data_IF_423488081927
#
_entry.id   IF_423488081927
#
_cell.length_a   1.000
_cell.length_b   1.000
_cell.length_c   1.000
_cell.angle_alpha   90.00
_cell.angle_beta   90.00
_cell.angle_gamma   90.00
#
_symmetry.space_group_name_H-M   'P 1'
#
loop_
_entity.id
_entity.type
_entity.pdbx_description
1 polymer ?
#
# COMPACT_ATOMS: atom_id res chain seq x y z
N UNK A 1 9.53 6.82 -16.53
CA UNK A 1 8.61 6.69 -15.90
C UNK A 1 9.07 6.59 -14.19
N UNK A 2 8.53 7.98 -13.57
CA UNK A 2 9.04 7.60 -12.23
C UNK A 2 8.21 7.59 -11.40
N UNK A 3 8.42 7.15 -10.21
CA UNK A 3 7.13 6.83 -8.81
C UNK A 3 7.94 7.14 -7.73
N UNK A 4 7.29 7.60 -6.64
CA UNK A 4 7.63 8.07 -5.95
C UNK A 4 6.83 7.26 -4.54
N UNK A 5 7.43 6.11 -3.83
CA UNK A 5 7.20 5.65 -2.88
C UNK A 5 7.71 6.42 -1.06
N UNK A 6 7.13 6.67 -0.57
CA UNK A 6 7.18 7.29 1.20
C UNK A 6 6.09 6.87 1.55
N UNK A 7 6.57 5.58 2.38
CA UNK A 7 6.17 5.53 4.00
C UNK A 7 6.20 7.34 4.88
N UNK A 8 5.22 7.54 4.84
CA UNK A 8 5.04 8.41 5.83
C UNK A 8 5.31 8.02 7.42
N UNK A 9 6.42 8.06 8.41
CA UNK A 9 6.12 8.60 10.11
C UNK A 9 6.64 9.79 10.27
N UNK A 10 5.47 10.43 10.44
CA UNK A 10 5.47 11.32 11.13
C UNK A 10 6.07 12.68 10.99
N UNK A 11 6.39 13.07 9.17
CA UNK A 11 6.58 13.65 8.22
C UNK A 11 6.02 15.23 8.77
N UNK A 12 6.31 16.41 8.81
CA UNK A 12 5.41 17.26 8.28
C UNK A 12 5.04 17.21 6.83
N UNK A 13 3.43 17.82 7.29
CA UNK A 13 2.39 17.80 5.97
C UNK A 13 3.32 18.37 4.78
N UNK A 14 3.45 19.42 5.43
CA UNK A 14 3.79 20.46 4.35
C UNK A 14 5.42 20.47 3.78
N UNK A 15 6.58 19.50 4.50
CA UNK A 15 7.51 19.02 3.64
C UNK A 15 7.25 18.02 2.52
N UNK A 16 6.25 17.09 2.86
CA UNK A 16 5.63 15.95 2.23
C UNK A 16 5.28 16.65 0.65
N UNK A 17 4.04 17.64 0.54
CA UNK A 17 3.45 18.26 -0.57
C UNK A 17 4.49 18.93 -1.12
N UNK A 18 5.56 20.08 -0.12
CA UNK A 18 6.68 20.56 -1.13
C UNK A 18 7.68 19.96 -1.78
N UNK A 19 8.00 18.61 -1.64
CA UNK A 19 8.50 17.63 -1.70
C UNK A 19 8.15 16.79 -3.36
N UNK A 20 7.12 16.80 -3.03
CA UNK A 20 6.02 16.27 -3.92
C UNK A 20 5.90 17.35 -5.27
N UNK A 21 5.83 19.10 -4.96
CA UNK A 21 5.82 19.86 -5.76
C UNK A 21 7.10 20.13 -6.44
N UNK A 22 8.40 19.83 -6.14
CA UNK A 22 9.68 19.84 -6.60
C UNK A 22 9.84 18.86 -7.78
N UNK A 23 9.19 17.27 -7.04
CA UNK A 23 9.34 16.34 -8.21
C UNK A 23 8.47 16.76 -9.40
N UNK A 24 7.58 17.19 -9.04
CA UNK A 24 6.23 17.59 -10.22
C UNK A 24 7.40 18.52 -11.09
N UNK A 25 7.65 19.52 -10.44
CA UNK A 25 8.68 20.74 -11.28
C UNK A 25 9.60 19.97 -12.32
N UNK A 26 10.44 19.07 -11.07
CA UNK A 26 11.52 18.18 -12.23
C UNK A 26 11.11 17.38 -13.30
N UNK A 27 10.20 16.33 -13.01
CA UNK A 27 9.49 15.90 -13.40
C UNK A 27 8.16 15.35 -14.28
N UNK A 28 7.55 14.97 -15.02
CA UNK A 28 5.83 14.60 -15.29
C UNK A 28 5.83 13.52 -15.22
N UNK A 29 5.76 12.67 -14.23
CA UNK A 29 5.22 10.99 -14.06
C UNK A 29 4.13 10.51 -14.36
N UNK A 30 4.02 9.49 -15.47
CA UNK A 30 3.08 8.79 -15.58
C UNK A 30 1.96 8.71 -14.22
N UNK A 31 2.19 7.59 -14.02
CA UNK A 31 1.78 7.56 -11.99
C UNK A 31 3.13 8.33 -11.15
N UNK A 32 2.16 9.25 -10.25
CA UNK A 32 2.68 9.65 -8.94
C UNK A 32 2.14 8.86 -8.08
N UNK A 33 2.52 8.01 -7.10
CA UNK A 33 1.43 7.06 -6.23
C UNK A 33 2.83 7.80 -4.42
N UNK A 34 1.84 7.65 -3.70
CA UNK A 34 2.08 8.31 -1.87
C UNK A 34 1.53 7.02 -1.36
N UNK A 35 2.47 6.71 -0.80
CA UNK A 35 2.17 5.24 0.32
C UNK A 35 2.30 6.11 1.93
N UNK A 36 0.44 5.77 2.63
CA UNK A 36 0.20 5.93 4.11
C UNK A 36 -0.35 5.42 4.71
N UNK A 37 0.21 5.48 5.77
CA UNK A 37 -1.28 4.77 6.73
C UNK A 37 -2.16 5.65 7.08
N UNK A 38 -3.16 4.54 7.45
CA UNK A 38 -4.67 5.74 7.54
C UNK A 38 -4.83 6.40 9.04
N UNK A 39 -4.04 6.88 9.57
CA UNK A 39 -3.98 7.37 10.78
C UNK A 39 -3.06 8.96 10.23
N UNK A 40 -2.24 8.79 9.31
CA UNK A 40 -2.02 10.07 8.79
C UNK A 40 -2.73 10.99 7.17
N UNK A 41 -3.83 10.40 7.16
CA UNK A 41 -4.11 11.12 5.98
C UNK A 41 -5.81 11.82 6.36
N UNK A 42 -5.34 12.98 6.22
CA UNK A 42 -6.51 13.64 6.64
C UNK A 42 -6.70 14.28 4.79
N UNK A 43 -8.45 15.02 4.93
CA UNK A 43 -8.98 15.40 3.56
C UNK A 43 -8.26 16.71 3.53
N UNK A 44 -7.50 17.40 4.15
CA UNK A 44 -6.35 18.56 4.03
C UNK A 44 -5.25 18.29 2.50
N UNK A 45 -4.52 17.15 3.62
CA UNK A 45 -3.71 16.61 3.09
C UNK A 45 -4.05 15.84 1.47
N UNK A 46 -4.84 14.99 1.75
CA UNK A 46 -5.39 14.67 0.12
C UNK A 46 -5.60 15.53 -0.71
N UNK A 47 -6.38 16.55 -0.66
CA UNK A 47 -6.85 17.63 -1.36
C UNK A 47 -5.14 18.52 -1.74
N UNK A 48 -4.27 18.55 -1.09
CA UNK A 48 -2.97 19.61 -1.11
C UNK A 48 -2.11 18.03 -2.16
N UNK A 49 -1.87 16.86 -2.06
CA UNK A 49 -1.26 15.73 -2.74
C UNK A 49 -2.22 16.13 -4.12
N UNK A 50 -3.33 16.12 -4.84
CA UNK A 50 -3.93 16.80 -5.82
C UNK A 50 -3.58 17.77 -6.58
N UNK A 51 -3.18 18.75 -5.74
CA UNK A 51 -2.71 20.14 -6.36
C UNK A 51 -1.33 19.97 -6.60
N UNK A 52 -0.68 19.12 -6.30
CA UNK A 52 0.82 18.79 -6.45
C UNK A 52 1.42 17.20 -7.41
N UNK A 53 -0.24 16.97 -7.43
CA UNK A 53 0.00 16.00 -9.16
C UNK A 53 0.16 14.49 -8.65
N UNK A 54 -0.01 14.41 -7.05
CA UNK A 54 -0.19 13.00 -7.03
C UNK A 54 -1.76 12.33 -7.57
N UNK A 55 -1.36 11.08 -7.97
CA UNK A 55 -2.75 10.29 -8.82
C UNK A 55 -2.96 9.08 -8.17
N UNK A 56 -2.16 8.65 -6.86
CA UNK A 56 -2.84 7.47 -6.33
C UNK A 56 -2.23 7.93 -5.31
N UNK A 57 -3.10 6.84 -4.17
CA UNK A 57 -2.66 7.11 -2.34
C UNK A 57 -2.73 5.49 -2.25
N UNK A 58 -1.47 5.05 -1.76
CA UNK A 58 -1.29 3.37 -1.20
C UNK A 58 -1.86 3.48 0.13
N UNK A 59 -2.97 2.98 0.62
CA UNK A 59 -3.03 3.13 2.15
C UNK A 59 -2.82 1.18 2.52
N UNK A 60 -1.89 1.26 4.10
CA UNK A 60 -1.65 0.09 4.56
C UNK A 60 -2.73 -0.15 5.49
N UNK A 61 -3.84 -0.70 4.84
CA UNK A 61 -4.89 -1.05 5.46
C UNK A 61 -4.97 -2.29 6.57
N UNK A 62 -4.15 -3.25 6.05
CA UNK A 62 -3.78 -4.58 6.45
C UNK A 62 -4.78 -5.52 7.18
N UNK A 63 -5.67 -5.31 7.67
CA UNK A 63 -6.91 -5.88 8.13
C UNK A 63 -7.95 -4.87 8.72
N UNK A 64 -9.14 -5.28 8.65
CA UNK A 64 -10.41 -4.84 9.32
C UNK A 64 -10.78 -5.49 10.86
N UNK A 65 -9.47 -6.02 11.18
CA UNK A 65 -10.16 -6.39 12.81
C UNK A 65 -9.08 -5.55 13.50
N UNK A 66 -9.82 -5.30 15.02
CA UNK A 66 -8.75 -4.21 15.65
C UNK A 66 -7.75 -4.63 16.78
N UNK A 67 -8.32 -6.44 16.57
CA UNK A 67 -7.17 -7.31 17.59
C UNK A 67 -5.83 -7.25 16.77
N UNK A 68 -6.37 -7.81 15.35
CA UNK A 68 -5.32 -7.97 14.65
C UNK A 68 -4.27 -6.73 14.37
N UNK A 69 -4.90 -5.94 13.82
CA UNK A 69 -4.10 -4.44 14.42
C UNK A 69 -3.36 -4.16 15.25
N UNK A 70 -4.23 -4.26 16.35
CA UNK A 70 -3.33 -4.35 17.83
C UNK A 70 -1.82 -5.22 17.52
N UNK A 71 -2.14 -6.33 17.23
CA UNK A 71 -1.10 -7.24 17.14
C UNK A 71 0.39 -7.46 16.38
N UNK A 72 -0.39 -6.37 15.78
CA UNK A 72 1.16 -6.47 14.31
C UNK A 72 1.64 -5.21 15.10
N UNK A 73 1.18 -4.08 16.18
CA UNK A 73 1.25 -2.58 16.19
C UNK A 73 0.75 -1.02 15.22
N UNK A 74 -0.20 -1.92 14.75
CA UNK A 74 -0.62 -0.52 14.36
C UNK A 74 -1.42 0.46 14.93
N UNK A 75 -1.68 2.02 14.94
CA UNK A 75 -1.90 2.58 15.75
C UNK A 75 -3.85 2.88 15.44
N UNK A 76 -4.06 2.93 13.90
CA UNK A 76 -5.23 2.96 13.33
C UNK A 76 -5.58 2.03 13.74
N UNK A 77 -7.40 2.20 13.56
CA UNK A 77 -8.23 0.78 13.55
C UNK A 77 -9.76 0.84 12.66
N UNK A 78 -10.45 0.03 12.37
CA UNK A 78 -11.02 -0.44 10.70
C UNK A 78 -11.92 0.75 10.42
N UNK A 79 -12.09 1.49 11.61
CA UNK A 79 -13.18 2.64 10.98
C UNK A 79 -11.93 3.94 10.12
N UNK A 80 -10.93 4.14 11.09
CA UNK A 80 -10.00 5.01 10.85
C UNK A 80 -9.93 4.43 8.91
N UNK A 81 -9.31 3.40 9.03
CA UNK A 81 -8.69 2.88 7.54
C UNK A 81 -10.18 3.11 6.78
N UNK A 82 -11.16 2.45 6.48
CA UNK A 82 -12.37 2.80 5.77
C UNK A 82 -12.69 4.27 6.15
N UNK A 83 -12.41 5.48 6.86
CA UNK A 83 -12.61 6.82 6.43
C UNK A 83 -11.03 7.24 5.84
N UNK A 84 -10.29 6.56 5.71
CA UNK A 84 -9.03 7.12 5.09
C UNK A 84 -9.10 6.30 3.36
N UNK A 85 -9.92 5.30 3.24
CA UNK A 85 -10.11 5.19 1.67
C UNK A 85 -11.38 6.28 1.08
N UNK A 86 -12.04 6.62 1.91
CA UNK A 86 -13.31 7.44 1.14
C UNK A 86 -12.41 9.00 1.38
N UNK A 87 -11.22 9.18 1.85
CA UNK A 87 -11.08 10.25 2.45
C UNK A 87 -10.14 10.61 0.61
N UNK A 88 -9.38 9.70 0.22
CA UNK A 88 -8.75 9.48 -1.35
C UNK A 88 -9.85 9.72 -1.90
N UNK A 89 -10.64 8.69 -2.17
CA UNK A 89 -11.77 8.66 -3.27
C UNK A 89 -12.36 10.29 -3.37
N UNK A 90 -12.61 10.80 -1.90
CA UNK A 90 -13.60 12.15 -2.51
C UNK A 90 -12.50 13.08 -3.10
N UNK A 91 -10.95 13.05 -2.81
CA UNK A 91 -10.08 13.99 -2.99
C UNK A 91 -10.07 13.70 -5.06
N UNK A 92 -10.55 12.75 -5.38
CA UNK A 92 -10.52 12.50 -7.06
C UNK A 92 -8.80 11.46 -7.05
N UNK A 93 -8.64 10.84 -6.23
CA UNK A 93 -7.32 10.51 -6.52
C UNK A 93 -7.80 8.87 -6.73
N UNK A 94 -6.62 8.37 -7.16
CA UNK A 94 -6.69 6.22 -7.16
C UNK A 94 -6.49 5.94 -5.36
N UNK A 95 -7.39 5.17 -4.83
CA UNK A 95 -6.68 4.33 -3.75
C UNK A 95 -6.78 3.08 -4.19
N UNK A 96 -5.22 2.43 -3.24
CA UNK A 96 -5.05 1.41 -3.39
C UNK A 96 -4.68 1.11 -1.69
N UNK A 97 -5.29 -0.29 -1.33
CA UNK A 97 -5.35 -1.13 -0.14
C UNK A 97 -4.43 -1.84 0.11
N UNK A 98 -3.31 -2.20 0.91
CA UNK A 98 -2.70 -3.08 1.29
C UNK A 98 -3.21 -3.61 2.48
N UNK A 99 -3.47 -5.37 2.23
CA UNK A 99 -3.95 -6.25 2.46
C UNK A 99 -3.00 -7.26 3.50
N UNK A 100 -2.80 -7.71 4.84
CA UNK A 100 -1.84 -9.11 5.19
C UNK A 100 -2.77 -9.71 5.74
N UNK A 101 -2.32 -11.13 4.81
CA UNK A 101 -2.77 -12.75 5.88
C UNK A 101 -1.90 -13.26 6.28
N UNK A 102 -2.77 -14.00 7.19
CA UNK A 102 -1.68 -14.28 8.44
C UNK A 102 -1.13 -13.87 9.29
N UNK A 103 -2.13 -12.90 9.71
CA UNK A 103 -1.37 -11.83 10.66
C UNK A 103 -1.86 -12.89 12.32
N UNK A 104 -1.20 -12.51 13.42
CA UNK A 104 -1.37 -13.26 14.89
C UNK A 104 -2.87 -13.15 14.92
N UNK A 105 -3.27 -14.36 15.07
CA UNK A 105 -4.58 -14.30 15.78
C UNK A 105 -6.04 -14.26 14.63
N UNK A 106 -5.03 -13.98 13.56
CA UNK A 106 -6.50 -14.29 12.25
C UNK A 106 -6.99 -15.55 12.29
N UNK A 107 -8.30 -15.50 11.46
CA UNK A 107 -9.39 -16.66 10.97
C UNK A 107 -9.62 -16.23 9.85
N UNK A 108 -9.97 -17.33 9.19
CA UNK A 108 -10.70 -17.39 8.16
C UNK A 108 -11.60 -16.52 8.08
N UNK A 109 -13.22 -16.60 9.30
CA UNK A 109 -14.03 -15.51 9.17
C UNK A 109 -13.70 -13.83 9.46
N UNK A 110 -12.23 -13.54 10.12
CA UNK A 110 -11.73 -12.41 10.53
C UNK A 110 -11.58 -11.33 8.69
N UNK A 111 -10.39 -12.59 8.24
CA UNK A 111 -9.79 -12.74 7.04
C UNK A 111 -11.14 -12.32 6.02
N UNK A 112 -12.54 -12.86 5.77
CA UNK A 112 -13.67 -12.54 4.62
C UNK A 112 -14.32 -11.54 5.36
N UNK A 113 -14.37 -11.01 6.51
CA UNK A 113 -15.35 -9.72 6.86
C UNK A 113 -13.96 -8.25 6.76
N UNK A 114 -12.59 -8.51 6.14
CA UNK A 114 -11.65 -7.43 6.08
C UNK A 114 -12.09 -7.32 4.13
N UNK A 115 -11.69 -8.40 3.40
CA UNK A 115 -12.30 -8.70 2.41
C UNK A 115 -13.48 -7.78 2.16
N UNK A 116 -14.59 -8.79 2.99
CA UNK A 116 -16.04 -7.81 2.53
C UNK A 116 -15.85 -6.11 3.05
N UNK A 117 -15.54 -5.72 3.97
CA UNK A 117 -15.93 -4.27 4.39
C UNK A 117 -14.41 -3.24 3.08
N UNK A 118 -13.58 -4.29 3.01
CA UNK A 118 -13.11 -3.60 1.54
C UNK A 118 -13.28 -3.20 0.57
N UNK A 119 -13.88 -4.38 0.02
CA UNK A 119 -15.22 -4.62 -1.31
C UNK A 119 -16.51 -3.36 -0.81
N UNK A 120 -16.70 -3.31 0.11
CA UNK A 120 -17.84 -2.28 0.07
C UNK A 120 -17.08 -0.70 0.14
N UNK A 121 -16.08 -0.57 0.53
CA UNK A 121 -15.14 0.82 0.65
C UNK A 121 -14.76 0.70 -0.90
N UNK A 122 -14.65 -0.42 -1.88
CA UNK A 122 -14.80 -0.13 -3.46
C UNK A 122 -13.59 0.51 -4.06
N UNK A 123 -12.29 0.40 -3.13
CA UNK A 123 -11.08 1.16 -3.23
C UNK A 123 -10.76 0.48 -4.94
N UNK A 124 -9.87 1.73 -5.84
CA UNK A 124 -9.49 1.08 -7.34
C UNK A 124 -8.12 -0.57 -7.53
N UNK A 125 -7.66 -0.41 -6.71
CA UNK A 125 -6.70 -1.18 -6.80
C UNK A 125 -6.14 -2.09 -5.11
N UNK A 126 -6.27 -3.43 -4.99
CA UNK A 126 -5.93 -3.92 -3.27
C UNK A 126 -5.01 -4.86 -3.71
N UNK A 127 -4.12 -4.89 -3.12
CA UNK A 127 -2.58 -5.54 -3.01
C UNK A 127 -2.97 -6.68 -1.35
N UNK A 128 -2.93 -8.13 -1.37
CA UNK A 128 -2.53 -9.14 -0.51
C UNK A 128 -1.64 -9.67 -0.47
N UNK A 129 -0.95 -9.42 0.85
CA UNK A 129 0.65 -9.67 0.75
C UNK A 129 0.11 -11.11 2.08
N UNK A 130 0.93 -12.22 1.85
CA UNK A 130 1.18 -13.01 3.26
C UNK A 130 2.00 -12.51 3.53
N UNK A 131 2.13 -12.45 5.12
CA UNK A 131 2.63 -11.98 6.01
C UNK A 131 4.82 -12.58 6.56
N UNK A 132 5.23 -11.84 6.25
CA UNK A 132 6.44 -12.31 6.59
C UNK A 132 7.38 -11.65 7.72
N UNK A 133 7.98 -12.81 8.52
CA UNK A 133 8.15 -11.80 9.93
C UNK A 133 9.73 -11.64 8.95
N UNK A 134 10.00 -10.50 9.22
CA UNK A 134 11.31 -9.31 9.08
C UNK A 134 11.88 -9.70 10.14
N UNK A 135 13.43 -10.16 10.17
CA UNK A 135 14.38 -9.61 11.29
C UNK A 135 14.42 -8.23 11.62
N UNK A 136 14.80 -8.10 13.15
CA UNK A 136 15.15 -6.65 13.38
C UNK A 136 13.49 -6.16 13.84
N UNK A 137 12.03 -6.34 13.50
CA UNK A 137 10.95 -6.08 13.62
C UNK A 137 10.87 -6.61 14.97
N UNK A 138 9.82 -6.02 15.83
CA UNK A 138 9.21 -5.81 17.21
C UNK A 138 8.64 -7.26 17.33
N UNK A 139 7.42 -7.77 15.85
CA UNK A 139 7.36 -9.11 15.37
C UNK A 139 7.59 -10.41 15.38
N UNK A 140 9.30 -9.92 14.84
CA UNK A 140 9.85 -10.86 14.51
C UNK A 140 10.53 -11.69 15.95
N UNK A 141 10.80 -10.16 17.02
CA UNK A 141 11.59 -10.87 18.31
C UNK A 141 10.55 -11.06 19.02
N UNK A 142 9.32 -10.77 18.85
CA UNK A 142 7.71 -11.54 20.06
C UNK A 142 7.96 -12.95 19.32
N UNK A 143 7.95 -13.41 17.98
CA UNK A 143 7.69 -14.92 17.33
C UNK A 143 8.98 -16.28 17.69
N UNK A 144 10.23 -15.03 17.57
CA UNK A 144 11.53 -15.93 18.43
C UNK A 144 11.37 -16.32 19.80
N UNK A 145 10.04 -15.51 20.53
CA UNK A 145 10.21 -16.29 22.04
C UNK A 145 8.50 -17.06 21.68
N UNK A 146 8.04 -16.91 20.78
CA UNK A 146 6.67 -17.68 20.94
C UNK A 146 6.73 -17.70 19.52
N UNK A 147 6.49 -19.55 19.63
CA UNK A 147 6.47 -19.71 17.72
C UNK A 147 4.93 -19.83 17.62
N UNK A 148 3.75 -19.86 18.36
CA UNK A 148 2.40 -19.78 18.23
C UNK A 148 2.34 -18.94 17.29
N UNK A 149 3.59 -17.41 17.08
CA UNK A 149 3.60 -16.21 16.01
C UNK A 149 4.05 -16.49 15.06
N UNK A 150 4.37 -17.60 14.69
CA UNK A 150 5.02 -18.11 13.08
C UNK A 150 3.90 -18.31 12.03
N UNK A 151 3.98 -17.46 11.05
CA UNK A 151 2.51 -17.57 9.81
C UNK A 151 2.60 -19.03 9.47
N UNK A 152 1.19 -19.28 9.38
CA UNK A 152 0.74 -20.57 8.85
C UNK A 152 0.38 -20.39 7.52
N UNK A 153 1.65 -21.17 6.86
CA UNK A 153 1.70 -21.05 5.32
C UNK A 153 0.51 -21.62 4.53
N UNK A 154 0.00 -22.98 5.29
CA UNK A 154 -1.42 -23.26 4.79
C UNK A 154 -2.31 -22.30 4.55
N UNK A 155 -2.51 -21.96 5.45
CA UNK A 155 -3.68 -21.13 6.13
C UNK A 155 -3.14 -19.74 5.39
N UNK A 156 -2.05 -19.20 5.11
CA UNK A 156 -1.61 -17.70 4.13
C UNK A 156 -2.39 -18.22 2.94
N UNK A 157 -1.93 -18.88 2.38
CA UNK A 157 -2.57 -19.77 0.73
C UNK A 157 -3.69 -19.94 0.73
N UNK A 158 -4.48 -20.51 2.15
CA UNK A 158 -6.37 -20.25 1.93
C UNK A 158 -6.23 -18.95 1.75
N UNK A 159 -6.22 -17.95 2.85
CA UNK A 159 -6.38 -16.69 2.44
C UNK A 159 -6.06 -16.30 0.91
N UNK A 160 -5.05 -16.38 0.38
CA UNK A 160 -4.69 -15.87 -1.00
C UNK A 160 -5.77 -16.08 -1.73
N UNK A 161 -6.05 -17.60 -1.81
CA UNK A 161 -7.35 -18.14 -2.89
C UNK A 161 -8.65 -17.51 -2.31
N UNK A 162 -9.03 -17.05 -1.18
CA UNK A 162 -10.01 -16.69 -0.87
C UNK A 162 -10.43 -15.10 -1.33
N UNK A 163 -9.13 -14.70 -1.05
CA UNK A 163 -8.79 -13.27 -1.97
C UNK A 163 -9.24 -12.81 -3.24
N UNK A 164 -8.38 -13.87 -4.10
CA UNK A 164 -8.54 -14.08 -5.56
C UNK A 164 -10.01 -14.57 -5.75
N UNK A 165 -10.94 -15.30 -5.41
CA UNK A 165 -12.02 -15.67 -5.64
C UNK A 165 -13.17 -14.17 -5.55
N UNK A 166 -13.00 -13.70 -4.40
CA UNK A 166 -13.87 -12.45 -3.86
C UNK A 166 -13.51 -11.38 -4.85
N UNK A 167 -12.46 -10.89 -4.71
CA UNK A 167 -12.11 -9.84 -5.51
C UNK A 167 -12.09 -10.02 -7.12
N UNK A 168 -11.79 -11.17 -7.28
CA UNK A 168 -12.47 -11.57 -8.86
C UNK A 168 -13.96 -11.51 -9.19
N UNK A 169 -14.69 -11.87 -8.35
CA UNK A 169 -16.15 -12.09 -8.52
C UNK A 169 -16.94 -10.61 -8.24
N UNK A 170 -15.99 -9.36 -7.77
CA UNK A 170 -16.10 -8.15 -7.30
C UNK A 170 -15.62 -7.10 -8.51
N UNK A 171 -15.23 -8.04 -9.48
CA UNK A 171 -14.44 -6.90 -11.20
C UNK A 171 -13.19 -6.72 -11.00
N UNK A 172 -12.48 -7.06 -10.59
CA UNK A 172 -11.21 -6.60 -9.86
C UNK A 172 -9.82 -7.75 -11.09
N UNK A 173 -9.38 -7.62 -11.11
CA UNK A 173 -8.35 -8.66 -12.09
C UNK A 173 -6.97 -8.89 -11.60
N UNK A 174 -6.28 -10.12 -11.08
CA UNK A 174 -4.89 -9.60 -10.92
C UNK A 174 -4.34 -9.43 -11.87
N UNK A 175 -3.18 -8.80 -11.75
CA UNK A 175 -2.34 -8.79 -12.82
C UNK A 175 -0.45 -8.54 -12.70
N UNK A 176 -0.26 -9.17 -11.44
CA UNK A 176 0.91 -9.66 -10.68
C UNK A 176 0.23 -10.26 -9.67
N UNK A 177 1.68 -10.98 -9.29
CA UNK A 177 1.70 -11.89 -7.93
C UNK A 177 0.78 -11.43 -6.55
N UNK A 178 1.12 -10.27 -6.31
CA UNK A 178 -0.11 -10.33 -4.83
C UNK A 178 -1.23 -9.21 -5.44
N UNK A 179 -1.61 -8.09 -6.50
CA UNK A 179 -2.62 -7.03 -6.58
C UNK A 179 -3.22 -7.86 -7.64
N UNK A 180 -4.65 -6.44 -7.52
CA UNK A 180 -5.58 -7.28 -8.28
C UNK A 180 -6.45 -5.65 -8.35
N UNK A 181 -7.09 -5.08 -9.32
CA UNK A 181 -6.69 -3.98 -9.87
C UNK A 181 -8.59 -3.72 -10.72
N UNK A 182 -9.21 -2.39 -10.63
CA UNK A 182 -10.31 -2.19 -11.48
C UNK A 182 -10.01 -2.01 -13.07
N UNK A 183 -10.75 -2.69 -13.94
CA UNK A 183 -9.60 -1.81 -15.59
C UNK A 183 -9.36 -0.32 -15.52
N UNK A 184 -7.81 -0.48 -15.91
CA UNK A 184 -7.33 0.88 -15.87
C UNK A 184 -6.97 1.40 -14.73
N UNK A 185 -6.93 0.71 -13.84
CA UNK A 185 -6.52 1.26 -11.93
C UNK A 185 -5.00 -0.12 -11.99
N UNK A 186 -4.39 -0.58 -13.04
CA UNK A 186 -3.43 -1.18 -12.40
C UNK A 186 -2.21 -0.44 -12.00
N UNK A 187 -1.38 -0.58 -11.03
CA UNK A 187 -0.38 0.38 -10.25
C UNK A 187 0.83 0.30 -11.56
N UNK A 188 1.17 1.36 -12.53
CA UNK A 188 1.80 0.97 -13.28
C UNK A 188 3.49 1.23 -12.30
N UNK A 189 3.83 1.46 -11.46
CA UNK A 189 4.97 0.86 -10.60
C UNK A 189 5.15 -0.75 -10.64
N UNK A 190 4.18 -1.20 -10.13
CA UNK A 190 4.31 -2.61 -10.48
C UNK A 190 4.61 -3.56 -11.31
N UNK A 191 4.25 -2.86 -12.06
CA UNK A 191 4.20 -3.19 -13.79
C UNK A 191 5.86 -3.04 -14.11
N UNK A 192 6.00 -1.93 -13.94
CA UNK A 192 7.51 -1.35 -14.18
C UNK A 192 8.36 -2.32 -13.42
N UNK A 193 7.76 -2.74 -12.19
CA UNK A 193 9.12 -3.73 -11.33
C UNK A 193 9.11 -5.18 -12.01
N UNK A 194 8.26 -5.66 -11.83
CA UNK A 194 8.25 -7.25 -12.74
C UNK A 194 8.36 -6.70 -14.40
N UNK A 195 8.76 -5.79 -15.08
CA UNK A 195 8.87 -5.33 -16.45
C UNK A 195 10.25 -4.75 -16.23
N UNK A 196 11.28 -4.94 -15.71
CA UNK A 196 12.21 -4.69 -15.26
C UNK A 196 12.63 -3.25 -16.03
N UNK A 197 11.41 -1.80 -15.80
CA UNK A 197 11.48 -0.74 -16.18
C UNK A 197 11.89 -0.07 -14.98
N UNK A 198 12.80 1.07 -15.73
CA UNK A 198 13.11 2.35 -14.87
C UNK A 198 12.37 2.90 -13.64
N UNK A 199 12.40 3.20 -12.52
CA UNK A 199 11.11 3.82 -11.32
C UNK A 199 12.01 4.52 -10.56
N UNK A 200 11.83 5.29 -10.08
CA UNK A 200 12.41 5.77 -9.07
C UNK A 200 11.52 5.94 -7.72
N UNK A 201 12.10 5.25 -6.62
CA UNK A 201 11.52 5.51 -5.13
C UNK A 201 12.23 6.39 -4.21
N UNK A 202 11.60 7.22 -3.79
CA UNK A 202 12.08 8.29 -2.89
C UNK A 202 11.56 8.53 -1.17
N UNK A 203 12.23 8.63 -0.51
CA UNK A 203 11.84 8.42 0.57
C UNK A 203 12.42 7.28 1.60
N UNK A 204 12.53 7.15 3.11
CA UNK A 204 12.74 6.14 3.70
C UNK A 204 12.57 4.55 3.65
N UNK A 205 13.84 3.78 3.29
CA UNK A 205 13.45 2.64 2.95
C UNK A 205 12.64 1.98 1.44
N UNK A 206 12.32 3.77 0.66
CA UNK A 206 12.03 3.37 -0.86
C UNK A 206 13.37 2.84 -1.44
N UNK A 207 12.76 1.57 -2.73
CA UNK A 207 13.78 1.23 -3.14
C UNK A 207 13.96 1.78 -4.80
N UNK A 208 14.36 2.15 -5.82
CA UNK A 208 14.48 2.35 -6.85
C UNK A 208 15.55 2.00 -7.96
N UNK A 209 14.80 1.64 -9.33
CA UNK A 209 15.51 0.90 -10.05
C UNK A 209 15.81 1.78 -11.30
N UNK A 210 16.50 2.24 -11.78
CA UNK A 210 17.28 3.00 -12.74
C UNK A 210 18.21 2.72 -14.02
N UNK A 211 17.89 2.79 -15.07
CA UNK A 211 19.01 2.63 -15.96
C UNK A 211 20.24 2.88 -16.28
N UNK A 212 21.32 2.92 -16.75
CA UNK A 212 22.41 3.75 -16.93
C UNK A 212 22.08 4.69 -17.19
N UNK A 213 21.26 5.01 -18.48
CA UNK A 213 21.27 6.75 -18.93
C UNK A 213 20.26 7.52 -17.94
N UNK A 214 19.47 7.03 -17.17
CA UNK A 214 18.65 7.72 -16.77
C UNK A 214 18.85 7.93 -15.05
N UNK A 215 20.60 7.13 -14.53
CA UNK A 215 21.03 7.25 -13.46
C UNK A 215 22.21 8.35 -14.11
N UNK A 216 23.08 8.43 -14.75
CA UNK A 216 23.43 9.57 -15.43
C UNK A 216 23.38 10.83 -15.57
N UNK A 217 21.85 10.60 -15.94
CA UNK A 217 21.28 12.44 -16.15
C UNK A 217 20.75 12.80 -14.54
N UNK A 218 20.68 11.97 -13.98
CA UNK A 218 19.94 12.30 -12.69
C UNK A 218 21.29 12.83 -11.82
N UNK A 219 22.36 11.99 -12.18
CA UNK A 219 23.82 12.38 -11.11
C UNK A 219 24.44 13.20 -11.72
N UNK A 220 24.54 13.92 -12.89
CA UNK A 220 24.76 15.18 -13.89
C UNK A 220 24.07 16.01 -13.75
N UNK A 221 22.99 16.30 -12.51
CA UNK A 221 22.64 17.63 -12.00
C UNK A 221 22.64 17.83 -10.81
#
# INVERSE_FOLDING_TARGET
MYLIKKAYYGADEQRLVELARRIRAWCAPVEFTCEANPESLTAELATALVKVGVTRVSLGVQTLDNTELTAIGRIHDADRALAAIATVKNAGLDVSCDLMCGLPGQTAVSWKRTLDGVLAAAPHHVSVYPLTLEEGTPLYRMACRDESLEPDEDFQASCMDVARERLGAAGYHPYEVASYALDGHECAHNIAYWTGRGYLGLGRSAAGMLDAEDFDRLVGL
#
